data_IF_618724777021
#
_entry.id   IF_618724777021
#
_cell.length_a   1.000
_cell.length_b   1.000
_cell.length_c   1.000
_cell.angle_alpha   90.00
_cell.angle_beta   90.00
_cell.angle_gamma   90.00
#
_symmetry.space_group_name_H-M   'P 1'
#
loop_
_entity.id
_entity.type
_entity.pdbx_description
1 polymer ?
#
# COMPACT_ATOMS: atom_id res chain seq x y z
N UNK A 1 63.42 -35.97 -79.05
CA UNK A 1 63.16 -36.87 -78.11
C UNK A 1 63.35 -36.02 -77.10
N UNK A 2 62.05 -36.28 -76.03
CA UNK A 2 61.35 -36.74 -75.76
C UNK A 2 61.32 -37.31 -74.60
N UNK A 3 60.61 -37.02 -73.73
CA UNK A 3 60.62 -37.09 -71.89
C UNK A 3 59.84 -36.68 -71.19
N UNK A 4 58.30 -37.18 -71.30
CA UNK A 4 57.06 -36.11 -70.10
C UNK A 4 57.11 -36.90 -69.13
N UNK A 5 57.49 -36.09 -67.53
CA UNK A 5 57.02 -36.99 -66.14
C UNK A 5 55.84 -36.12 -65.68
N UNK A 6 54.99 -37.49 -65.53
CA UNK A 6 53.90 -37.48 -65.16
C UNK A 6 53.78 -37.01 -63.55
N UNK A 7 53.22 -35.97 -63.41
CA UNK A 7 52.92 -35.87 -61.49
C UNK A 7 51.55 -36.64 -61.21
N UNK A 8 51.84 -37.83 -60.52
CA UNK A 8 50.95 -38.18 -59.29
C UNK A 8 50.25 -37.21 -58.38
N UNK A 9 48.95 -36.70 -59.22
CA UNK A 9 48.33 -35.82 -57.78
C UNK A 9 47.53 -36.59 -56.98
N UNK A 10 47.98 -37.24 -55.80
CA UNK A 10 47.75 -38.07 -54.69
C UNK A 10 46.33 -37.15 -53.97
N UNK A 11 45.30 -37.51 -54.24
CA UNK A 11 44.39 -36.76 -53.31
C UNK A 11 44.44 -37.57 -52.30
N UNK A 12 44.51 -36.49 -51.35
CA UNK A 12 44.71 -37.01 -49.44
C UNK A 12 42.66 -37.67 -49.58
N UNK A 13 43.04 -38.63 -48.81
CA UNK A 13 41.76 -39.45 -48.28
C UNK A 13 41.44 -39.16 -46.92
N UNK A 14 40.38 -38.14 -47.45
CA UNK A 14 39.51 -38.06 -46.50
C UNK A 14 39.06 -38.82 -44.93
N UNK A 15 39.32 -38.71 -43.79
CA UNK A 15 39.20 -39.52 -43.17
C UNK A 15 37.38 -39.90 -43.28
N UNK A 16 37.20 -41.40 -42.64
CA UNK A 16 35.92 -41.29 -42.63
C UNK A 16 35.13 -40.67 -41.57
N UNK A 17 33.98 -39.80 -42.12
CA UNK A 17 33.47 -38.69 -41.21
C UNK A 17 31.57 -39.90 -41.10
N UNK A 18 31.63 -40.74 -39.78
CA UNK A 18 30.26 -41.63 -39.54
C UNK A 18 29.43 -40.70 -39.33
N UNK A 19 29.27 -39.61 -38.52
CA UNK A 19 28.68 -38.49 -37.57
C UNK A 19 29.41 -37.49 -36.81
N UNK A 20 28.14 -36.04 -37.33
CA UNK A 20 28.31 -34.91 -36.55
C UNK A 20 29.18 -34.98 -35.40
N UNK A 21 29.92 -34.11 -35.33
CA UNK A 21 30.95 -33.94 -33.97
C UNK A 21 30.00 -32.67 -33.26
N UNK A 22 29.65 -32.90 -31.82
CA UNK A 22 29.37 -31.60 -31.13
C UNK A 22 29.80 -31.72 -30.04
N UNK A 23 30.66 -30.00 -29.88
CA UNK A 23 31.08 -29.66 -28.42
C UNK A 23 29.71 -29.10 -28.07
N UNK A 24 29.82 -29.45 -26.40
CA UNK A 24 28.63 -29.20 -25.41
C UNK A 24 29.26 -28.45 -24.37
N UNK A 25 28.78 -27.08 -24.05
CA UNK A 25 29.21 -26.41 -22.57
C UNK A 25 29.07 -27.11 -21.88
N UNK A 26 29.69 -26.12 -20.43
CA UNK A 26 28.72 -26.60 -18.71
C UNK A 26 27.62 -26.11 -18.75
N UNK A 27 27.04 -27.19 -17.96
CA UNK A 27 25.32 -26.76 -17.88
C UNK A 27 24.51 -25.55 -16.70
N UNK A 28 24.22 -24.65 -17.06
CA UNK A 28 23.72 -23.39 -16.43
C UNK A 28 23.50 -23.56 -15.30
N UNK A 29 22.79 -22.68 -14.73
CA UNK A 29 22.36 -22.63 -12.97
C UNK A 29 21.35 -23.33 -12.95
N UNK A 30 19.98 -23.96 -12.44
CA UNK A 30 19.06 -24.85 -11.84
C UNK A 30 18.48 -24.33 -12.06
N UNK A 31 16.86 -23.57 -13.08
CA UNK A 31 16.01 -22.76 -12.85
C UNK A 31 15.08 -23.31 -12.15
N UNK A 32 13.72 -22.12 -11.33
CA UNK A 32 12.60 -22.75 -10.70
C UNK A 32 11.50 -23.99 -11.08
N UNK A 33 11.95 -24.32 -12.55
CA UNK A 33 11.24 -25.42 -13.18
C UNK A 33 11.89 -26.84 -12.49
N UNK A 34 13.23 -26.61 -12.38
CA UNK A 34 13.88 -27.62 -11.81
C UNK A 34 14.68 -28.26 -13.18
N UNK A 35 14.77 -27.38 -14.36
CA UNK A 35 15.22 -27.50 -15.60
C UNK A 35 17.02 -26.67 -15.75
N UNK A 36 17.66 -27.04 -15.97
CA UNK A 36 19.20 -26.42 -16.46
C UNK A 36 19.61 -26.76 -18.14
N UNK A 37 20.21 -25.65 -18.41
CA UNK A 37 20.65 -25.33 -20.36
C UNK A 37 21.76 -25.34 -20.48
N UNK A 38 22.44 -26.08 -21.63
CA UNK A 38 23.63 -25.77 -21.93
C UNK A 38 23.73 -25.76 -23.64
N UNK A 39 24.48 -24.94 -24.12
CA UNK A 39 24.70 -24.84 -25.59
C UNK A 39 25.80 -25.99 -25.86
N UNK A 40 25.08 -26.16 -27.04
CA UNK A 40 25.92 -27.45 -27.93
C UNK A 40 26.45 -26.96 -28.90
N UNK A 41 27.47 -26.76 -29.76
CA UNK A 41 27.97 -26.40 -30.82
C UNK A 41 28.24 -27.35 -31.33
N UNK A 42 28.04 -27.40 -33.06
CA UNK A 42 28.73 -28.42 -33.55
C UNK A 42 29.73 -28.21 -34.31
N UNK A 43 30.74 -29.09 -34.32
CA UNK A 43 32.03 -28.56 -34.14
C UNK A 43 32.97 -29.37 -35.52
N UNK A 44 32.35 -30.30 -36.17
CA UNK A 44 32.21 -30.95 -37.49
C UNK A 44 31.15 -31.47 -37.92
N UNK A 45 30.73 -31.58 -39.46
CA UNK A 45 29.89 -31.89 -40.16
C UNK A 45 29.64 -32.80 -41.23
N UNK A 46 29.44 -33.41 -41.29
CA UNK A 46 29.67 -35.01 -41.80
C UNK A 46 28.44 -34.87 -43.09
N UNK A 47 29.33 -34.04 -44.35
CA UNK A 47 28.26 -33.89 -45.55
C UNK A 47 27.01 -35.14 -46.14
N UNK A 48 28.14 -36.11 -45.82
CA UNK A 48 27.57 -37.54 -46.64
C UNK A 48 26.74 -38.49 -45.88
N UNK A 49 26.09 -38.29 -44.42
CA UNK A 49 25.61 -38.80 -43.76
C UNK A 49 24.25 -38.45 -42.80
N UNK A 50 23.17 -38.59 -43.00
CA UNK A 50 22.13 -38.65 -42.28
C UNK A 50 22.68 -38.58 -40.33
N UNK A 51 22.50 -38.08 -40.20
CA UNK A 51 23.02 -37.32 -38.66
C UNK A 51 22.16 -37.49 -37.58
N UNK A 52 22.55 -38.00 -36.15
CA UNK A 52 21.47 -37.84 -35.26
C UNK A 52 21.18 -36.77 -34.80
N UNK A 53 20.25 -36.25 -33.80
CA UNK A 53 19.75 -35.33 -33.95
C UNK A 53 20.41 -34.38 -32.70
N UNK A 54 20.67 -33.12 -32.70
CA UNK A 54 21.65 -32.04 -31.92
C UNK A 54 20.87 -32.80 -30.41
N UNK A 55 22.67 -32.91 -29.72
CA UNK A 55 21.94 -33.63 -28.39
C UNK A 55 21.42 -32.78 -27.26
N UNK A 56 20.39 -32.67 -26.94
CA UNK A 56 19.46 -32.22 -25.76
C UNK A 56 20.17 -31.28 -25.00
N UNK A 57 20.18 -29.77 -24.95
CA UNK A 57 20.67 -28.76 -24.57
C UNK A 57 19.74 -28.68 -23.06
N UNK A 58 19.16 -29.36 -22.69
CA UNK A 58 17.72 -29.15 -21.44
C UNK A 58 17.80 -30.30 -20.72
N UNK A 59 18.19 -30.83 -19.32
CA UNK A 59 18.04 -31.43 -18.29
C UNK A 59 17.99 -30.60 -17.34
N UNK A 60 16.70 -32.23 -16.52
CA UNK A 60 16.34 -31.87 -14.95
C UNK A 60 17.75 -31.75 -14.08
N UNK A 61 17.48 -30.95 -13.25
CA UNK A 61 18.22 -30.69 -11.52
C UNK A 61 17.29 -30.36 -10.47
N UNK A 62 17.99 -30.24 -9.15
CA UNK A 62 17.31 -29.95 -8.10
C UNK A 62 18.16 -28.67 -7.74
N UNK A 63 17.05 -27.71 -7.39
CA UNK A 63 17.31 -25.94 -7.32
C UNK A 63 18.45 -25.99 -5.86
N UNK A 64 19.48 -24.92 -5.70
CA UNK A 64 19.78 -24.87 -4.59
C UNK A 64 19.47 -24.19 -3.57
N UNK A 65 18.16 -23.54 -3.67
CA UNK A 65 17.66 -23.37 -2.77
C UNK A 65 15.88 -22.80 -3.07
N UNK A 66 14.76 -23.27 -2.78
CA UNK A 66 13.67 -22.97 -3.63
C UNK A 66 12.71 -22.59 -2.66
N UNK A 67 13.28 -21.45 -1.44
CA UNK A 67 12.52 -20.57 -0.91
C UNK A 67 12.98 -19.84 -0.07
N UNK A 68 13.36 -18.43 -0.21
CA UNK A 68 13.70 -17.75 1.08
C UNK A 68 13.58 -17.75 2.33
N UNK A 69 14.89 -18.00 3.26
CA UNK A 69 14.85 -18.05 4.57
C UNK A 69 14.58 -16.85 5.40
N UNK A 70 13.80 -16.86 6.56
CA UNK A 70 13.55 -15.63 7.78
C UNK A 70 14.17 -16.17 8.88
N UNK A 71 15.20 -14.91 9.27
CA UNK A 71 15.16 -15.05 10.69
C UNK A 71 14.25 -14.13 11.64
N UNK A 72 13.72 -14.73 12.93
CA UNK A 72 12.72 -13.61 13.63
C UNK A 72 13.18 -13.05 15.03
N UNK A 73 12.75 -12.25 15.02
CA UNK A 73 13.30 -11.81 15.95
C UNK A 73 12.48 -12.31 17.55
N UNK A 74 12.74 -12.05 18.88
CA UNK A 74 11.98 -12.66 19.73
C UNK A 74 10.04 -11.65 19.67
N UNK A 75 9.59 -13.00 20.17
CA UNK A 75 7.93 -12.48 20.06
C UNK A 75 8.11 -11.32 20.99
N UNK A 76 7.27 -10.09 20.79
CA UNK A 76 6.75 -9.25 21.84
C UNK A 76 6.30 -9.58 23.20
N UNK A 77 6.49 -8.75 23.83
CA UNK A 77 5.36 -8.82 25.10
C UNK A 77 3.91 -9.03 24.37
N UNK A 78 3.23 -9.61 24.90
CA UNK A 78 1.79 -10.02 24.71
C UNK A 78 0.91 -8.46 24.67
N UNK A 79 0.66 -7.97 23.70
CA UNK A 79 -0.30 -7.03 24.10
C UNK A 79 -1.61 -6.97 24.70
N UNK A 80 -2.59 -6.04 25.03
CA UNK A 80 -3.66 -5.98 25.74
C UNK A 80 -5.10 -6.36 24.79
N UNK A 81 -4.19 -6.64 23.39
CA UNK A 81 -5.64 -7.01 22.74
C UNK A 81 -5.42 -8.67 22.73
N UNK A 82 -4.65 -9.65 23.79
CA UNK A 82 -3.98 -10.69 23.60
C UNK A 82 -3.16 -11.39 22.41
N UNK A 83 -2.48 -10.24 21.70
CA UNK A 83 -1.80 -10.84 20.62
C UNK A 83 -0.30 -10.50 20.84
N UNK A 84 0.84 -11.21 19.95
CA UNK A 84 2.05 -11.08 20.53
C UNK A 84 2.88 -10.70 18.78
N UNK A 85 3.37 -9.66 18.88
CA UNK A 85 4.10 -9.99 17.36
C UNK A 85 5.16 -10.03 17.45
N UNK A 86 6.32 -10.87 16.11
CA UNK A 86 7.76 -10.95 15.73
C UNK A 86 8.00 -10.26 14.33
N UNK A 87 8.81 -9.41 13.98
CA UNK A 87 9.07 -9.20 12.77
C UNK A 87 10.47 -10.18 12.24
N UNK A 88 9.93 -10.44 10.98
CA UNK A 88 11.29 -11.66 10.15
C UNK A 88 12.38 -10.94 9.12
N UNK A 89 13.81 -10.77 9.34
CA UNK A 89 14.61 -10.21 8.78
C UNK A 89 14.59 -11.54 7.63
N UNK A 90 15.05 -10.93 6.70
CA UNK A 90 15.37 -11.90 4.96
C UNK A 90 16.53 -12.11 5.82
N UNK A 91 16.96 -13.85 6.02
CA UNK A 91 18.36 -14.13 6.37
C UNK A 91 19.31 -15.00 5.18
N UNK A 92 18.34 -15.47 4.28
CA UNK A 92 19.00 -15.76 3.08
C UNK A 92 17.73 -15.54 2.15
N UNK A 93 18.44 -14.71 0.92
CA UNK A 93 17.68 -14.38 -0.32
C UNK A 93 17.92 -15.46 -1.10
N UNK A 94 16.90 -16.46 -1.69
CA UNK A 94 16.80 -16.93 -2.42
C UNK A 94 16.58 -16.60 -4.09
N UNK A 95 17.95 -16.38 -4.71
CA UNK A 95 17.59 -15.68 -5.69
C UNK A 95 16.54 -15.63 -6.94
N UNK A 96 16.00 -16.99 -7.10
CA UNK A 96 15.07 -18.34 -7.82
C UNK A 96 13.62 -17.80 -7.18
N UNK A 97 13.46 -17.81 -6.12
CA UNK A 97 12.27 -17.31 -5.37
C UNK A 97 12.01 -16.08 -5.57
N UNK A 98 10.59 -15.49 -5.56
CA UNK A 98 9.80 -14.34 -5.80
C UNK A 98 8.81 -14.33 -4.71
N UNK A 99 9.21 -15.00 -3.21
CA UNK A 99 8.80 -15.18 -2.05
C UNK A 99 8.12 -13.30 -1.77
N UNK A 100 6.79 -13.17 -1.20
CA UNK A 100 6.60 -11.78 -1.00
C UNK A 100 7.22 -11.92 0.43
N UNK A 101 8.03 -10.52 0.61
CA UNK A 101 8.88 -10.12 1.73
C UNK A 101 7.76 -10.73 3.27
N UNK A 102 8.23 -11.58 4.01
CA UNK A 102 7.71 -11.68 5.34
C UNK A 102 7.34 -11.21 6.40
N UNK A 103 6.87 -10.29 6.63
CA UNK A 103 7.15 -8.54 7.38
C UNK A 103 6.65 -9.09 8.67
N UNK A 104 5.96 -9.62 9.32
CA UNK A 104 5.66 -10.01 10.44
C UNK A 104 4.71 -10.99 10.66
N UNK A 105 4.70 -12.05 11.68
CA UNK A 105 3.73 -13.16 12.37
C UNK A 105 3.27 -11.80 13.43
N UNK A 106 1.87 -13.06 14.02
CA UNK A 106 1.30 -12.72 14.90
C UNK A 106 0.37 -13.46 15.24
N UNK A 107 0.49 -13.93 16.65
CA UNK A 107 0.14 -15.11 17.43
C UNK A 107 -0.54 -14.41 19.06
N UNK A 108 -1.58 -15.46 19.17
CA UNK A 108 -2.61 -15.62 20.14
C UNK A 108 -1.47 -15.46 21.18
N UNK A 109 -1.05 -14.57 22.95
CA UNK A 109 -0.28 -14.93 24.02
C UNK A 109 -1.80 -15.04 25.02
N UNK A 110 -1.12 -15.58 26.01
CA UNK A 110 -1.68 -15.22 27.21
C UNK A 110 -0.97 -14.35 28.25
N UNK A 111 -1.62 -13.08 28.54
CA UNK A 111 -1.23 -11.94 29.15
C UNK A 111 -0.97 -12.55 30.84
N UNK A 112 0.14 -12.33 31.02
CA UNK A 112 0.38 -12.71 32.61
C UNK A 112 0.46 -11.58 33.85
N UNK A 113 -0.64 -11.13 33.30
CA UNK A 113 -1.69 -10.24 34.32
C UNK A 113 -2.16 -11.03 35.71
N UNK A 114 -1.43 -10.67 36.77
CA UNK A 114 -1.78 -10.79 38.03
C UNK A 114 -3.45 -10.39 38.51
N UNK A 115 -3.60 -9.07 37.87
CA UNK A 115 -5.17 -9.30 38.24
C UNK A 115 -5.63 -8.27 36.54
N UNK A 116 -7.08 -8.52 36.67
CA UNK A 116 -8.21 -7.37 36.21
C UNK A 116 -7.32 -6.07 36.05
N UNK A 117 -7.58 -5.46 34.24
CA UNK A 117 -7.05 -3.80 33.90
C UNK A 117 -8.30 -3.37 33.94
N UNK A 118 -8.38 -2.57 34.37
CA UNK A 118 -9.69 -1.57 34.74
C UNK A 118 -9.24 0.05 34.54
N UNK A 119 -10.33 0.33 33.46
CA UNK A 119 -10.37 1.78 33.06
C UNK A 119 -11.84 2.52 33.74
N UNK A 120 -11.11 4.00 34.54
CA UNK A 120 -12.83 4.71 34.85
C UNK A 120 -12.49 5.99 34.31
N UNK A 121 -13.64 6.13 34.14
CA UNK A 121 -14.01 7.52 33.71
C UNK A 121 -13.51 8.72 34.81
N UNK A 122 -13.72 9.84 34.06
CA UNK A 122 -13.39 11.19 35.11
C UNK A 122 -14.81 10.90 36.73
N UNK A 123 -14.60 11.33 37.43
CA UNK A 123 -15.27 11.59 38.59
C UNK A 123 -16.09 12.94 38.31
N UNK A 124 -17.75 12.24 38.54
CA UNK A 124 -18.94 13.50 38.54
C UNK A 124 -18.33 14.49 39.32
N UNK A 125 -19.41 15.61 39.23
CA UNK A 125 -19.49 16.67 40.30
C UNK A 125 -19.29 16.37 41.60
N UNK A 126 -19.07 16.64 42.56
CA UNK A 126 -19.56 16.85 43.88
C UNK A 126 -21.10 16.67 44.06
N UNK A 127 -21.65 15.83 44.17
CA UNK A 127 -23.11 16.49 44.73
C UNK A 127 -23.69 16.75 45.86
N UNK A 128 -24.64 17.17 46.12
CA UNK A 128 -24.82 17.60 47.63
C UNK A 128 -24.92 17.51 48.51
N UNK A 129 -24.72 15.56 48.38
CA UNK A 129 -24.72 14.65 49.47
C UNK A 129 -23.10 14.67 50.22
N UNK A 130 -21.81 15.58 48.74
CA UNK A 130 -20.56 15.19 49.09
C UNK A 130 -20.20 13.99 49.02
N UNK A 131 -21.05 13.05 47.81
CA UNK A 131 -20.23 11.74 46.93
C UNK A 131 -20.17 12.55 45.48
N UNK A 132 -19.30 11.89 45.25
CA UNK A 132 -18.78 11.76 43.86
C UNK A 132 -18.87 10.51 43.20
N UNK A 133 -19.12 9.79 42.17
CA UNK A 133 -19.18 8.66 41.46
C UNK A 133 -18.24 8.63 40.45
N UNK A 134 -17.33 7.51 39.98
CA UNK A 134 -16.98 7.16 38.61
C UNK A 134 -17.63 5.91 38.02
N UNK A 135 -18.10 5.41 36.88
CA UNK A 135 -18.16 4.40 36.22
C UNK A 135 -16.94 4.29 35.30
N UNK A 136 -16.66 2.76 35.64
CA UNK A 136 -15.23 2.04 34.60
C UNK A 136 -15.62 1.08 34.10
N UNK A 137 -14.50 0.71 33.07
CA UNK A 137 -14.90 -0.70 32.19
C UNK A 137 -14.41 -1.60 32.36
N UNK A 138 -13.85 -2.66 32.32
CA UNK A 138 -13.11 -3.87 32.23
C UNK A 138 -11.92 -3.67 31.06
N UNK A 139 -11.15 -3.45 30.60
CA UNK A 139 -10.11 -3.29 29.60
C UNK A 139 -9.42 -4.40 29.42
N UNK A 140 -9.32 -5.05 30.33
CA UNK A 140 -8.66 -6.29 30.55
C UNK A 140 -9.25 -7.46 31.02
N UNK A 141 -9.21 -8.69 30.74
CA UNK A 141 -10.43 -9.76 31.74
C UNK A 141 -9.19 -10.86 32.17
N UNK A 142 -8.30 -10.96 33.04
CA UNK A 142 -7.34 -11.70 34.17
C UNK A 142 -7.46 -13.09 34.16
N UNK A 143 -8.57 -12.87 35.22
CA UNK A 143 -9.22 -14.31 35.79
C UNK A 143 -10.51 -14.68 35.05
N UNK A 144 -10.41 -16.23 34.76
CA UNK A 144 -11.67 -17.01 33.59
C UNK A 144 -12.67 -15.88 33.22
N UNK A 145 -12.64 -15.94 32.00
CA UNK A 145 -13.98 -15.18 31.13
C UNK A 145 -15.02 -15.77 31.81
N UNK A 146 -15.74 -16.33 32.27
CA UNK A 146 -16.57 -17.22 32.56
C UNK A 146 -16.91 -16.59 34.70
N UNK A 147 -16.06 -16.20 34.52
CA UNK A 147 -16.47 -15.58 36.83
C UNK A 147 -17.19 -14.62 36.13
N UNK A 148 -18.24 -14.25 36.79
CA UNK A 148 -19.21 -13.35 37.15
C UNK A 148 -18.61 -12.16 38.01
N UNK A 149 -17.93 -11.03 37.99
CA UNK A 149 -17.69 -9.71 38.75
C UNK A 149 -18.39 -8.73 38.12
N UNK A 150 -18.79 -7.73 38.78
CA UNK A 150 -19.34 -6.73 38.99
C UNK A 150 -18.29 -5.58 38.45
N UNK A 151 -18.11 -4.54 37.61
CA UNK A 151 -17.08 -2.96 38.26
C UNK A 151 -18.11 -1.98 38.43
N UNK A 152 -17.88 -2.18 39.75
CA UNK A 152 -19.49 -1.56 40.29
C UNK A 152 -19.30 0.25 40.35
N UNK A 153 -18.75 0.85 39.57
CA UNK A 153 -19.29 2.25 40.27
C UNK A 153 -18.24 2.71 41.45
N UNK A 154 -17.69 3.21 41.44
CA UNK A 154 -16.72 3.74 42.60
C UNK A 154 -17.16 4.77 43.13
N UNK A 155 -17.52 5.00 44.32
CA UNK A 155 -17.56 6.43 45.43
C UNK A 155 -17.00 6.65 46.11
N UNK A 156 -16.68 7.91 45.66
CA UNK A 156 -15.82 8.68 46.92
C UNK A 156 -16.30 10.04 47.45
N UNK A 157 -16.33 10.42 48.73
CA UNK A 157 -16.13 11.52 49.25
C UNK A 157 -15.39 12.74 49.23
N UNK A 158 -16.34 13.99 49.04
CA UNK A 158 -15.77 15.12 48.27
C UNK A 158 -16.72 16.62 49.03
N UNK A 159 -15.79 17.65 48.96
CA UNK A 159 -16.46 18.74 49.63
C UNK A 159 -17.42 19.41 48.58
N UNK A 160 -18.79 19.73 48.75
CA UNK A 160 -19.15 20.26 47.54
C UNK A 160 -19.22 22.08 47.84
N UNK A 161 -18.55 22.36 46.17
CA UNK A 161 -18.51 23.97 46.02
C UNK A 161 -19.44 24.54 46.81
N UNK A 162 -18.59 25.54 47.74
CA UNK A 162 -19.45 26.52 48.62
C UNK A 162 -20.28 26.60 47.56
N UNK A 163 -21.96 27.15 48.36
CA UNK A 163 -22.54 27.75 47.40
C UNK A 163 -22.61 29.38 47.16
N UNK A 164 -22.30 29.51 45.80
CA UNK A 164 -21.91 30.84 45.23
C UNK A 164 -22.77 31.59 46.12
N UNK A 165 -22.35 32.95 47.03
CA UNK A 165 -23.41 34.37 47.16
C UNK A 165 -24.65 34.27 46.31
N UNK A 166 -25.44 34.21 46.53
CA UNK A 166 -26.81 34.58 45.48
C UNK A 166 -26.77 36.41 45.07
N UNK A 167 -25.89 36.43 43.56
CA UNK A 167 -26.09 37.42 43.16
C UNK A 167 -27.41 37.87 42.30
N UNK A 168 -28.10 39.27 42.23
CA UNK A 168 -29.20 39.45 41.27
C UNK A 168 -28.59 39.17 40.27
N UNK A 169 -29.59 38.35 39.50
CA UNK A 169 -29.78 37.98 37.92
C UNK A 169 -29.21 39.18 36.71
N UNK A 170 -27.91 39.10 36.89
CA UNK A 170 -26.90 39.69 35.65
C UNK A 170 -27.96 38.94 34.32
N UNK A 171 -27.93 39.96 32.94
CA UNK A 171 -27.99 39.56 32.07
C UNK A 171 -27.48 38.57 31.28
N UNK A 172 -28.12 37.50 31.02
CA UNK A 172 -27.18 36.20 30.32
C UNK A 172 -25.96 36.97 29.54
N UNK A 173 -24.44 36.64 29.40
CA UNK A 173 -23.44 37.01 28.53
C UNK A 173 -23.50 35.38 27.90
N UNK A 174 -23.67 35.83 26.31
CA UNK A 174 -23.55 34.59 25.58
C UNK A 174 -22.66 33.64 25.87
N UNK A 175 -23.07 32.33 25.82
CA UNK A 175 -22.30 31.60 26.40
C UNK A 175 -21.26 31.45 25.24
N UNK A 176 -19.48 31.51 25.96
CA UNK A 176 -18.18 31.66 25.14
C UNK A 176 -18.45 30.15 24.13
N UNK A 177 -18.92 30.83 22.56
CA UNK A 177 -18.51 29.35 21.79
C UNK A 177 -17.65 28.78 22.05
N UNK A 178 -17.90 27.35 21.92
CA UNK A 178 -17.42 25.98 21.92
C UNK A 178 -16.51 26.45 20.84
N UNK A 179 -14.89 25.96 20.59
CA UNK A 179 -14.14 25.97 19.57
C UNK A 179 -14.40 25.18 18.80
N UNK A 180 -14.83 25.31 17.17
CA UNK A 180 -15.91 24.62 16.56
C UNK A 180 -15.16 23.62 16.43
N UNK A 181 -15.79 22.42 16.63
CA UNK A 181 -15.31 21.18 16.28
C UNK A 181 -15.40 20.67 14.94
N UNK A 182 -14.76 19.73 14.62
CA UNK A 182 -14.56 19.19 12.96
C UNK A 182 -16.47 18.90 12.45
N UNK A 183 -16.84 19.33 11.76
CA UNK A 183 -18.02 19.24 11.03
C UNK A 183 -18.48 17.50 10.79
N UNK A 184 -17.45 17.66 9.90
CA UNK A 184 -17.32 16.06 9.19
C UNK A 184 -16.25 14.50 9.95
N UNK A 185 -15.48 15.64 10.49
CA UNK A 185 -14.20 14.33 10.78
C UNK A 185 -14.36 13.66 11.80
N UNK A 186 -15.86 13.61 12.56
CA UNK A 186 -16.29 13.03 14.24
C UNK A 186 -17.21 11.93 13.41
N UNK A 187 -17.79 12.21 11.97
CA UNK A 187 -18.63 10.86 11.96
C UNK A 187 -18.35 9.38 11.47
N UNK A 188 -19.02 8.40 11.56
CA UNK A 188 -18.65 6.96 12.02
C UNK A 188 -17.65 6.57 10.94
N UNK A 189 -18.79 6.81 9.80
CA UNK A 189 -18.58 5.53 8.13
C UNK A 189 -17.45 6.88 7.93
N UNK A 190 -16.54 6.25 6.50
CA UNK A 190 -16.51 6.58 5.46
C UNK A 190 -17.43 7.42 4.96
N UNK A 191 -18.32 6.86 4.53
CA UNK A 191 -19.35 7.44 3.74
C UNK A 191 -20.20 8.69 4.31
N UNK A 192 -20.43 8.87 5.29
CA UNK A 192 -20.86 9.66 6.20
C UNK A 192 -19.84 11.12 6.16
N UNK A 193 -18.62 10.81 6.98
CA UNK A 193 -17.50 11.81 6.32
C UNK A 193 -17.54 12.58 4.92
N UNK A 194 -17.61 11.66 3.78
CA UNK A 194 -17.41 12.26 2.58
C UNK A 194 -18.24 13.06 1.90
N UNK A 195 -19.68 12.31 2.12
CA UNK A 195 -20.88 12.98 1.86
C UNK A 195 -20.89 14.60 2.91
N UNK A 196 -20.19 14.54 3.83
CA UNK A 196 -20.70 15.68 4.74
C UNK A 196 -19.86 16.95 3.99
N UNK A 197 -17.99 15.96 3.75
CA UNK A 197 -17.27 16.83 3.27
C UNK A 197 -18.03 18.10 1.99
N UNK A 198 -17.90 17.34 1.27
CA UNK A 198 -18.78 17.58 -0.63
C UNK A 198 -20.12 18.17 -0.37
N UNK A 199 -20.95 18.29 0.57
CA UNK A 199 -21.87 19.28 1.11
C UNK A 199 -21.39 20.68 2.38
N UNK A 200 -20.11 20.51 2.34
CA UNK A 200 -19.50 21.61 3.23
C UNK A 200 -19.42 23.29 2.12
N UNK A 201 -19.95 24.01 2.52
CA UNK A 201 -19.43 25.24 0.99
C UNK A 201 -17.86 25.34 1.90
N UNK A 202 -17.14 26.14 0.64
CA UNK A 202 -15.96 26.68 0.38
C UNK A 202 -15.16 27.00 1.63
N UNK A 203 -16.04 27.84 2.25
CA UNK A 203 -15.75 28.48 4.19
C UNK A 203 -15.81 27.62 4.78
N UNK A 204 -16.84 26.75 4.52
CA UNK A 204 -16.57 25.68 5.99
C UNK A 204 -15.75 24.45 5.69
N UNK A 205 -15.71 24.07 4.34
CA UNK A 205 -14.37 23.21 4.16
C UNK A 205 -13.10 23.62 4.34
N UNK A 206 -12.70 25.10 4.02
CA UNK A 206 -11.31 25.62 4.47
C UNK A 206 -11.28 25.81 6.02
N UNK A 207 -12.54 26.02 6.80
CA UNK A 207 -12.67 25.94 8.18
C UNK A 207 -12.05 24.67 9.06
N UNK A 208 -12.36 23.57 7.82
CA UNK A 208 -12.35 22.55 8.55
C UNK A 208 -11.11 22.00 8.41
N UNK A 209 -10.50 22.64 7.03
CA UNK A 209 -9.35 22.33 6.64
C UNK A 209 -7.75 22.68 7.84
N UNK A 210 -8.27 23.83 8.09
CA UNK A 210 -7.59 25.04 8.69
C UNK A 210 -7.53 24.47 10.26
N UNK A 211 -8.59 23.73 11.21
CA UNK A 211 -8.45 22.69 12.15
C UNK A 211 -7.46 21.61 12.23
N UNK A 212 -8.04 20.59 11.68
CA UNK A 212 -7.67 19.27 11.09
C UNK A 212 -7.44 19.33 9.74
N UNK A 213 -5.84 19.32 8.66
CA UNK A 213 -6.15 18.46 7.37
C UNK A 213 -5.51 17.14 7.50
N UNK A 214 -6.54 15.93 7.72
CA UNK A 214 -6.50 14.64 7.55
C UNK A 214 -7.62 14.23 6.53
N UNK A 215 -6.55 13.61 5.74
CA UNK A 215 -6.78 13.03 4.26
C UNK A 215 -7.18 11.75 4.98
N UNK A 216 -8.70 11.10 4.63
CA UNK A 216 -8.92 9.95 4.69
C UNK A 216 -8.19 8.71 4.62
N UNK A 217 -7.10 8.11 3.79
CA UNK A 217 -6.40 7.24 3.44
C UNK A 217 -5.29 7.42 4.96
N UNK A 218 -5.13 8.61 5.75
CA UNK A 218 -4.13 9.21 6.83
C UNK A 218 -4.84 8.61 7.82
N UNK A 219 -6.24 9.29 7.93
CA UNK A 219 -6.67 8.58 9.19
C UNK A 219 -6.98 7.13 9.61
N UNK A 220 -7.30 6.16 8.96
CA UNK A 220 -6.94 4.84 9.18
C UNK A 220 -6.02 4.64 9.51
N UNK A 221 -4.55 5.01 9.18
CA UNK A 221 -3.50 4.72 9.84
C UNK A 221 -3.72 4.85 11.04
N UNK A 222 -3.07 3.95 12.17
CA UNK A 222 -2.50 4.30 13.40
C UNK A 222 -2.03 4.96 13.83
N UNK A 223 -2.26 5.99 15.05
CA UNK A 223 -1.43 6.75 15.28
C UNK A 223 -0.29 6.96 15.28
N UNK A 224 0.57 7.99 15.41
CA UNK A 224 2.21 8.06 15.82
C UNK A 224 2.62 8.80 14.44
N UNK A 225 4.24 7.88 14.09
CA UNK A 225 4.79 8.60 13.24
C UNK A 225 4.44 8.32 11.91
N UNK A 226 3.75 6.83 11.50
CA UNK A 226 3.13 6.66 9.91
C UNK A 226 2.04 7.20 9.93
N UNK A 227 1.24 7.96 10.69
CA UNK A 227 0.04 8.82 10.28
C UNK A 227 0.96 10.35 9.95
N UNK A 228 1.61 10.93 10.82
CA UNK A 228 2.50 11.89 10.68
C UNK A 228 3.03 11.92 9.32
N UNK A 229 4.01 11.08 8.80
CA UNK A 229 4.64 10.89 7.29
C UNK A 229 3.65 10.48 6.31
N UNK A 230 2.29 9.88 6.99
CA UNK A 230 1.00 10.42 6.05
C UNK A 230 0.40 11.50 5.28
N UNK A 231 0.60 12.66 6.54
CA UNK A 231 0.14 14.03 6.33
C UNK A 231 1.03 14.60 5.84
N UNK A 232 2.05 14.64 6.11
CA UNK A 232 3.01 15.14 5.59
C UNK A 232 3.62 15.22 4.28
N UNK A 233 3.55 13.74 3.46
CA UNK A 233 3.58 13.57 2.58
C UNK A 233 2.22 14.20 1.43
N UNK A 234 1.18 14.36 1.55
CA UNK A 234 -0.09 15.38 1.41
C UNK A 234 0.36 16.39 1.38
N UNK A 235 0.59 16.88 2.70
CA UNK A 235 1.36 18.88 2.71
C UNK A 235 2.31 19.17 1.46
N UNK A 236 3.63 17.83 1.38
CA UNK A 236 4.62 17.94 0.30
C UNK A 236 3.83 18.52 -1.17
N UNK A 237 3.22 17.72 -1.41
CA UNK A 237 2.05 17.80 -2.52
C UNK A 237 1.65 18.56 -2.86
N UNK A 238 0.97 19.48 -1.45
CA UNK A 238 -0.10 20.29 -1.95
C UNK A 238 0.27 21.73 -3.02
N UNK A 239 1.26 21.93 -3.24
CA UNK A 239 2.13 22.83 -4.01
C UNK A 239 1.51 22.52 -5.89
N UNK A 240 1.18 21.23 -5.91
CA UNK A 240 0.80 20.70 -6.93
C UNK A 240 -0.69 20.67 -7.24
N UNK A 241 -1.69 20.16 -5.91
CA UNK A 241 -3.08 20.71 -5.91
C UNK A 241 -3.47 22.37 -7.39
N UNK A 242 -2.77 23.03 -6.96
CA UNK A 242 -3.05 24.60 -7.65
C UNK A 242 -2.62 24.10 -9.29
N UNK A 243 -2.04 23.44 -9.30
CA UNK A 243 -1.83 22.95 -10.88
C UNK A 243 -3.50 22.56 -11.77
N UNK A 244 -3.72 23.15 -12.64
CA UNK A 244 -4.71 22.63 -13.36
C UNK A 244 -4.80 20.96 -13.83
N UNK A 245 -5.90 20.67 -13.29
CA UNK A 245 -6.33 18.92 -13.91
C UNK A 245 -5.56 18.89 -15.01
N UNK A 246 -4.57 17.15 -14.96
CA UNK A 246 -3.82 16.77 -16.35
C UNK A 246 -2.76 16.66 -16.08
N UNK A 247 -1.70 16.96 -17.26
CA UNK A 247 -0.50 16.56 -17.40
C UNK A 247 0.78 17.53 -16.07
N UNK A 248 0.69 18.69 -16.60
CA UNK A 248 0.93 19.39 -15.39
C UNK A 248 1.15 19.46 -14.06
N UNK A 249 0.20 19.26 -13.78
CA UNK A 249 -0.33 18.51 -12.13
C UNK A 249 0.43 17.19 -12.16
N UNK A 250 0.52 16.11 -12.69
CA UNK A 250 1.25 15.26 -12.63
C UNK A 250 3.09 15.38 -12.94
N UNK A 251 3.14 16.09 -13.74
CA UNK A 251 4.68 16.22 -13.90
C UNK A 251 5.40 17.31 -12.41
N UNK A 252 4.52 18.13 -11.74
CA UNK A 252 4.79 18.99 -10.65
C UNK A 252 4.90 17.31 -9.71
N UNK A 253 3.92 16.35 -9.43
CA UNK A 253 4.22 15.84 -8.43
C UNK A 253 5.31 14.97 -8.54
N UNK A 254 5.81 14.54 -10.19
CA UNK A 254 6.71 13.61 -10.18
C UNK A 254 7.72 14.72 -9.79
N UNK A 255 7.70 15.83 -10.49
CA UNK A 255 9.24 16.59 -9.60
C UNK A 255 9.35 16.66 -8.05
N UNK A 256 8.10 16.75 -7.23
CA UNK A 256 8.24 16.62 -6.25
C UNK A 256 8.55 15.08 -5.49
N UNK A 257 8.36 14.17 -5.70
CA UNK A 257 8.84 12.98 -5.52
C UNK A 257 9.86 12.37 -5.62
N UNK A 258 10.79 13.31 -6.77
CA UNK A 258 12.01 12.79 -7.63
C UNK A 258 12.08 11.29 -8.56
N UNK A 259 10.57 11.59 -9.01
CA UNK A 259 10.33 10.47 -10.05
C UNK A 259 10.85 11.04 -11.73
N UNK A 260 10.92 10.12 -12.55
CA UNK A 260 11.44 10.03 -13.66
C UNK A 260 10.17 9.66 -14.12
N UNK A 261 10.37 8.95 -15.54
CA UNK A 261 9.62 8.43 -16.07
C UNK A 261 9.48 6.68 -14.99
N UNK A 262 8.14 6.01 -14.64
CA UNK A 262 8.61 5.07 -13.83
C UNK A 262 8.97 3.74 -14.69
N UNK A 263 8.89 4.07 -15.92
CA UNK A 263 8.99 2.62 -16.51
C UNK A 263 10.51 2.67 -17.17
N UNK A 264 11.40 3.54 -17.14
CA UNK A 264 12.86 3.82 -17.71
C UNK A 264 13.26 3.41 -16.09
N UNK A 265 13.24 4.11 -14.79
CA UNK A 265 13.50 4.19 -13.58
C UNK A 265 13.47 2.82 -13.17
N UNK A 266 12.41 1.68 -13.29
CA UNK A 266 12.57 0.48 -13.30
C UNK A 266 13.33 -0.54 -14.36
N UNK A 267 13.77 -0.65 -15.48
CA UNK A 267 14.31 -1.01 -16.16
C UNK A 267 16.11 -0.33 -15.98
N UNK A 268 16.23 0.37 -15.68
CA UNK A 268 17.33 1.12 -14.66
C UNK A 268 17.60 0.29 -13.52
N UNK A 269 16.92 0.03 -12.55
CA UNK A 269 16.72 -0.67 -11.53
C UNK A 269 16.76 -2.03 -11.87
N UNK A 270 16.22 -2.83 -12.73
CA UNK A 270 16.43 -4.10 -13.19
C UNK A 270 17.91 -4.62 -14.11
N UNK A 271 18.47 -3.78 -14.41
CA UNK A 271 19.80 -3.84 -14.81
C UNK A 271 20.58 -4.04 -13.79
N UNK A 272 20.33 -3.76 -12.46
CA UNK A 272 21.74 -3.56 -11.48
C UNK A 272 21.04 -5.13 -10.64
N UNK A 273 22.06 -5.47 -10.22
CA UNK A 273 22.42 -6.93 -9.36
C UNK A 273 21.96 -6.96 -7.56
N UNK A 274 22.16 -8.49 -7.26
CA UNK A 274 21.94 -8.47 -5.71
C UNK A 274 21.10 -7.21 -4.88
N UNK A 275 21.46 -6.92 -3.78
CA UNK A 275 21.71 -5.60 -2.83
C UNK A 275 21.51 -4.51 -3.87
N UNK A 276 22.29 -4.00 -4.63
CA UNK A 276 21.87 -2.74 -5.20
C UNK A 276 20.65 -2.77 -5.85
N UNK A 277 19.87 -3.82 -6.55
CA UNK A 277 18.95 -3.90 -7.44
C UNK A 277 17.99 -3.96 -6.24
N UNK A 278 17.96 -4.64 -5.20
CA UNK A 278 16.65 -4.52 -4.05
C UNK A 278 16.79 -3.26 -3.68
N UNK A 279 17.62 -2.89 -3.24
CA UNK A 279 17.75 -0.73 -2.99
C UNK A 279 16.88 0.22 -3.71
N UNK A 280 17.71 0.02 -5.25
CA UNK A 280 16.91 0.54 -6.32
C UNK A 280 15.60 0.21 -6.32
N UNK A 281 15.30 -1.12 -6.16
CA UNK A 281 13.53 -1.27 -6.31
C UNK A 281 12.78 -0.57 -5.37
N UNK A 282 13.52 -0.50 -4.12
CA UNK A 282 12.95 0.00 -2.28
C UNK A 282 12.14 1.40 -2.59
N UNK A 283 13.47 2.14 -3.61
CA UNK A 283 13.69 3.34 -3.76
C UNK A 283 12.40 4.32 -4.57
N UNK A 284 12.48 2.94 -5.56
CA UNK A 284 10.95 3.21 -6.70
C UNK A 284 10.26 3.16 -6.34
N UNK A 285 9.71 2.47 -5.21
CA UNK A 285 8.35 1.51 -4.41
C UNK A 285 7.88 2.60 -4.04
N UNK A 286 8.86 3.43 -2.78
CA UNK A 286 9.16 5.02 -1.48
C UNK A 286 8.46 5.99 -2.36
N UNK A 287 8.92 6.11 -3.92
CA UNK A 287 8.41 7.41 -4.50
C UNK A 287 7.12 7.19 -5.52
N UNK A 288 7.08 5.83 -6.30
CA UNK A 288 5.85 5.22 -6.75
C UNK A 288 4.74 4.95 -6.34
N UNK A 289 4.56 4.57 -5.25
CA UNK A 289 3.21 4.09 -4.44
C UNK A 289 2.57 5.30 -3.79
N UNK A 290 3.18 6.33 -3.65
CA UNK A 290 2.36 7.74 -3.36
C UNK A 290 2.26 8.54 -4.55
N UNK A 291 3.13 8.59 -5.89
CA UNK A 291 2.19 8.46 -7.22
C UNK A 291 1.11 7.96 -7.28
N UNK A 292 1.04 7.05 -7.58
CA UNK A 292 -0.18 5.90 -8.00
C UNK A 292 -1.11 6.44 -6.75
N UNK A 293 -1.35 6.89 -5.60
CA UNK A 293 -2.23 7.29 -4.47
C UNK A 293 -2.47 8.41 -5.09
N UNK A 294 -1.84 9.37 -5.62
CA UNK A 294 -2.16 10.66 -5.95
C UNK A 294 -3.09 10.79 -7.06
N UNK A 295 -2.47 10.00 -8.08
CA UNK A 295 -3.63 9.51 -9.48
C UNK A 295 -5.44 9.50 -8.65
N UNK A 296 -5.55 8.63 -7.25
CA UNK A 296 -6.74 8.02 -7.19
C UNK A 296 -7.40 9.19 -6.41
N UNK A 297 -6.66 10.24 -6.05
CA UNK A 297 -6.91 11.44 -5.26
C UNK A 297 -7.78 12.65 -6.35
N UNK A 298 -6.57 12.63 -7.51
CA UNK A 298 -6.79 13.82 -8.96
C UNK A 298 -8.05 12.44 -9.45
N UNK A 299 -8.85 11.97 -9.70
CA UNK A 299 -10.34 11.41 -9.76
C UNK A 299 -11.11 11.87 -8.73
N UNK A 300 -10.85 11.60 -7.59
CA UNK A 300 -11.94 12.02 -6.76
C UNK A 300 -11.99 13.61 -6.95
N UNK A 301 -10.94 14.23 -6.68
CA UNK A 301 -11.01 16.15 -7.43
C UNK A 301 -12.34 16.48 -8.66
N UNK A 302 -11.42 15.30 -9.52
CA UNK A 302 -12.80 15.37 -11.07
C UNK A 302 -14.00 15.11 -10.44
N UNK A 303 -14.59 14.21 -9.82
CA UNK A 303 -15.67 13.69 -9.69
C UNK A 303 -16.14 14.73 -8.73
N UNK A 304 -15.73 15.39 -7.81
CA UNK A 304 -16.18 16.27 -6.61
C UNK A 304 -15.90 17.34 -7.88
N UNK A 305 -15.49 18.09 -8.88
CA UNK A 305 -15.74 18.67 -9.90
C UNK A 305 -17.06 18.62 -10.38
N UNK A 306 -17.23 17.46 -10.96
CA UNK A 306 -18.67 17.37 -11.68
C UNK A 306 -19.80 17.38 -11.05
N UNK A 307 -19.85 17.31 -9.48
CA UNK A 307 -20.91 17.80 -8.85
C UNK A 307 -21.51 18.99 -8.85
N UNK A 308 -20.55 20.00 -9.16
CA UNK A 308 -20.65 21.35 -9.63
C UNK A 308 -21.10 21.80 -10.76
N UNK A 309 -20.86 20.49 -11.76
CA UNK A 309 -21.39 20.39 -12.82
C UNK A 309 -22.94 19.87 -13.05
N UNK A 310 -23.70 19.20 -11.81
CA UNK A 310 -24.70 18.63 -12.08
C UNK A 310 -25.12 17.04 -11.74
N UNK A 311 -23.62 16.53 -11.41
CA UNK A 311 -23.38 15.13 -11.16
C UNK A 311 -23.96 14.73 -10.08
N UNK A 312 -25.12 13.92 -9.93
CA UNK A 312 -25.83 13.54 -8.85
C UNK A 312 -24.65 13.45 -7.44
N UNK A 313 -24.83 13.68 -6.35
CA UNK A 313 -24.06 13.99 -4.80
C UNK A 313 -24.05 12.03 -4.66
N UNK A 314 -25.35 11.25 -4.78
CA UNK A 314 -24.59 9.43 -4.43
C UNK A 314 -23.94 9.09 -5.04
N UNK A 315 -23.81 9.23 -6.30
CA UNK A 315 -23.03 8.96 -7.25
C UNK A 315 -21.50 9.41 -6.83
N UNK A 316 -21.25 10.78 -6.69
CA UNK A 316 -19.84 11.10 -6.27
C UNK A 316 -19.23 10.81 -5.21
N UNK A 317 -20.20 10.64 -4.15
CA UNK A 317 -19.66 10.27 -2.63
C UNK A 317 -19.72 9.01 -2.50
N UNK A 318 -20.30 8.04 -3.47
CA UNK A 318 -20.07 6.07 -3.70
C UNK A 318 -18.87 6.44 -4.66
N UNK A 319 -18.64 6.83 -5.72
CA UNK A 319 -16.99 6.79 -6.13
C UNK A 319 -16.16 7.35 -5.35
N UNK A 320 -15.76 8.59 -4.42
CA UNK A 320 -14.33 9.00 -3.81
C UNK A 320 -14.92 8.16 -2.67
N UNK A 321 -16.02 7.58 -1.91
CA UNK A 321 -15.71 6.52 -1.13
C UNK A 321 -15.24 4.47 -1.33
N UNK A 322 -15.11 4.65 -2.95
CA UNK A 322 -14.69 3.31 -3.54
C UNK A 322 -12.98 4.04 -3.44
N UNK A 323 -12.92 4.94 -3.79
CA UNK A 323 -11.37 5.51 -4.31
C UNK A 323 -10.49 5.66 -3.12
N UNK A 324 -10.84 6.24 -2.07
CA UNK A 324 -10.41 6.33 -0.51
C UNK A 324 -10.13 4.92 -0.18
N UNK A 325 -11.36 4.10 -0.08
CA UNK A 325 -11.16 2.71 0.19
C UNK A 325 -9.97 2.06 -0.62
N UNK A 326 -9.97 2.27 -1.29
CA UNK A 326 -8.97 1.26 -2.22
C UNK A 326 -7.42 2.45 -2.58
N UNK A 327 -7.20 3.83 -1.69
CA UNK A 327 -6.32 3.97 -1.27
C UNK A 327 -5.80 3.45 0.04
N UNK A 328 -6.62 3.29 1.09
CA UNK A 328 -6.31 2.62 2.05
C UNK A 328 -5.91 0.61 2.00
N UNK A 329 -6.94 0.29 1.09
CA UNK A 329 -6.36 -1.13 0.62
C UNK A 329 -5.17 -1.33 -0.16
N UNK A 330 -4.93 -0.22 -0.56
CA UNK A 330 -3.25 -0.62 -1.62
C UNK A 330 -2.58 0.09 -0.65
N UNK A 331 -2.29 0.68 0.43
CA UNK A 331 -1.12 0.78 1.05
C UNK A 331 -0.82 -0.54 2.03
N UNK A 332 -2.33 -1.19 2.49
CA UNK A 332 -2.04 -2.44 3.14
C UNK A 332 -2.26 -3.43 2.23
N UNK A 333 -1.87 -3.40 1.04
CA UNK A 333 -1.41 -4.59 0.33
C UNK A 333 0.03 -5.21 0.31
N UNK A 334 0.07 -6.07 0.23
CA UNK A 334 1.69 -6.99 0.78
C UNK A 334 2.03 -7.33 -0.45
N UNK A 335 1.30 -7.58 -1.59
CA UNK A 335 1.86 -8.01 -2.78
C UNK A 335 1.77 -6.83 -3.90
N UNK A 336 2.30 -6.97 -4.92
CA UNK A 336 2.26 -6.31 -6.39
C UNK A 336 0.46 -6.64 -7.21
N UNK A 337 0.13 -8.00 -6.91
CA UNK A 337 -0.97 -8.08 -7.12
C UNK A 337 -1.96 -7.54 -6.87
N UNK A 338 -2.08 -7.49 -5.73
CA UNK A 338 -3.21 -7.16 -4.60
C UNK A 338 -3.14 -5.47 -4.97
N UNK A 339 -1.78 -4.85 -5.33
CA UNK A 339 -1.81 -3.04 -5.13
C UNK A 339 -2.65 -3.06 -6.81
N UNK A 340 -2.52 -3.93 -8.13
CA UNK A 340 -2.28 -3.72 -9.32
C UNK A 340 -4.37 -4.17 -9.21
N UNK A 341 -4.75 -4.87 -8.54
CA UNK A 341 -6.13 -4.96 -8.20
C UNK A 341 -6.92 -3.92 -7.71
N UNK A 342 -6.09 -3.00 -6.82
CA UNK A 342 -6.74 -1.71 -6.20
C UNK A 342 -6.71 -0.19 -7.32
N UNK A 343 -6.02 -0.57 -8.19
CA UNK A 343 -5.41 -0.01 -9.11
C UNK A 343 -6.91 -0.49 -10.22
N UNK A 344 -6.84 -1.24 -10.66
CA UNK A 344 -8.12 -1.69 -11.43
C UNK A 344 -9.56 -1.48 -10.77
N UNK A 345 -9.91 -1.65 -9.46
CA UNK A 345 -10.84 -1.29 -8.99
C UNK A 345 -11.50 -0.38 -8.90
N UNK A 346 -10.28 0.95 -9.10
CA UNK A 346 -10.53 2.13 -9.04
C UNK A 346 -10.73 2.86 -10.59
N UNK A 347 -10.11 2.04 -11.66
CA UNK A 347 -10.37 2.34 -12.73
C UNK A 347 -11.56 2.07 -13.17
N UNK A 348 -12.40 0.64 -12.76
CA UNK A 348 -13.53 0.11 -13.00
C UNK A 348 -15.01 1.27 -12.57
N UNK A 349 -14.33 1.47 -11.02
CA UNK A 349 -15.52 2.18 -10.31
C UNK A 349 -15.78 3.41 -11.50
N UNK A 350 -14.43 4.09 -12.06
CA UNK A 350 -14.50 5.27 -12.68
C UNK A 350 -15.45 5.59 -14.09
N UNK A 351 -14.98 4.26 -14.49
CA UNK A 351 -15.69 4.09 -15.97
C UNK A 351 -17.26 4.15 -15.25
N UNK A 352 -17.51 2.91 -14.52
CA UNK A 352 -19.02 3.31 -13.90
C UNK A 352 -19.65 3.85 -13.34
N UNK A 353 -18.75 5.08 -12.77
CA UNK A 353 -19.67 6.12 -12.38
C UNK A 353 -19.61 7.35 -13.50
N UNK A 354 -18.53 7.39 -14.45
CA UNK A 354 -19.00 8.49 -16.05
C UNK A 354 -19.99 8.01 -16.55
N UNK A 355 -19.88 6.14 -16.87
CA UNK A 355 -21.39 5.98 -17.64
C UNK A 355 -22.68 6.58 -16.98
N UNK A 356 -23.28 6.58 -15.61
CA UNK A 356 -24.03 7.17 -15.13
C UNK A 356 -23.98 8.44 -15.49
N UNK A 357 -23.40 9.07 -15.15
CA UNK A 357 -23.38 10.40 -15.80
C UNK A 357 -24.59 10.96 -16.80
N UNK A 358 -25.53 12.25 -16.68
CA UNK A 358 -25.95 12.41 -17.97
C UNK A 358 -25.35 12.99 -18.93
N UNK A 359 -25.70 13.03 -20.13
CA UNK A 359 -25.57 13.75 -21.17
C UNK A 359 -24.72 15.06 -21.01
N UNK A 360 -25.21 15.81 -20.84
CA UNK A 360 -25.52 17.18 -20.15
C UNK A 360 -23.96 17.42 -19.53
N UNK A 361 -23.73 16.56 -18.55
CA UNK A 361 -22.77 17.21 -17.26
C UNK A 361 -21.38 16.19 -18.24
N UNK A 362 -21.73 15.37 -19.09
CA UNK A 362 -20.47 14.87 -19.56
C UNK A 362 -19.60 15.97 -20.46
N UNK A 363 -20.53 16.69 -20.99
CA UNK A 363 -20.94 18.00 -22.26
C UNK A 363 -20.06 18.85 -21.60
N UNK A 364 -20.70 19.29 -20.71
CA UNK A 364 -19.86 20.04 -19.95
C UNK A 364 -17.98 19.86 -19.20
N UNK A 365 -18.25 18.84 -18.84
CA UNK A 365 -17.04 18.18 -18.48
C UNK A 365 -16.11 18.12 -19.33
N UNK A 366 -16.33 18.40 -20.58
CA UNK A 366 -15.61 17.89 -21.83
C UNK A 366 -15.15 19.50 -22.28
N UNK A 367 -15.96 20.56 -22.17
CA UNK A 367 -15.79 21.49 -22.54
C UNK A 367 -14.57 21.95 -21.07
N UNK A 368 -14.68 21.78 -19.93
CA UNK A 368 -13.50 22.31 -18.69
C UNK A 368 -12.70 21.20 -18.62
N UNK A 369 -12.48 19.93 -19.77
CA UNK A 369 -11.25 19.36 -19.70
C UNK A 369 -10.99 18.05 -18.10
N UNK A 370 -12.10 18.20 -17.54
CA UNK A 370 -12.01 17.14 -16.63
C UNK A 370 -12.48 15.58 -17.25
N UNK A 371 -12.89 15.83 -18.21
CA UNK A 371 -13.73 14.44 -18.71
C UNK A 371 -12.44 13.65 -19.23
N UNK A 372 -11.40 14.03 -19.52
CA UNK A 372 -10.16 13.19 -20.65
C UNK A 372 -10.04 11.77 -20.18
N UNK A 373 -9.80 11.29 -20.81
CA UNK A 373 -10.02 9.67 -20.98
C UNK A 373 -8.75 9.06 -20.02
N UNK A 374 -9.19 8.69 -18.93
CA UNK A 374 -8.21 7.38 -17.85
C UNK A 374 -7.76 5.95 -18.22
#
# INVERSE_FOLDING_TARGET
GGGGGGGGSGTPIAPPCSQDVWTCGEWGTCSIAGEQARTCTKTFDCASTETPPQPSGVQRCTPSCVADQWTCNAWSACGTDGHQRRVCGLSFDCPISNTPGKPSEDQRCQLDCGNDVWECNAWSACGAAGERTRACARRLNCKDPDAPEPKPSERQRCTPPPRPPQVPAARPTPPAATPPGLICGNLQTLEERIRCRITLSREALDRELAIQYLPEECRAIPGGGARVTCVARYQNLRPCWSKPIGPERFACVRSVLGLRNLREERADCDAKQGTDRAQCLGNLRTRGYPYITFRFYDLEERAEGLKDLGAPLDLVVQFVATAEQAKQDFNAANTKDERIAMIRRVQSAWRTFVAQLSDDVKDRARNEGIGSSY
#
